data_IF_762712939412
#
_entry.id   IF_762712939412
#
_cell.length_a   1.000
_cell.length_b   1.000
_cell.length_c   1.000
_cell.angle_alpha   90.00
_cell.angle_beta   90.00
_cell.angle_gamma   90.00
#
_symmetry.space_group_name_H-M   'P 1'
#
loop_
_entity.id
_entity.type
_entity.pdbx_description
1 polymer ?
#
# COMPACT_ATOMS: atom_id res chain seq x y z
N UNK A 1 -6.66 -7.50 16.85
CA UNK A 1 -5.57 -7.09 16.49
C UNK A 1 -4.74 -7.01 17.71
N UNK A 2 -3.59 -7.56 18.37
CA UNK A 2 -3.18 -7.51 19.28
C UNK A 2 -2.26 -6.46 19.02
N UNK A 3 -1.90 -5.87 19.55
CA UNK A 3 -0.51 -4.67 19.46
C UNK A 3 0.77 -4.88 20.15
N UNK A 4 1.59 -4.83 19.48
CA UNK A 4 3.22 -4.92 20.22
C UNK A 4 3.51 -3.94 20.22
N UNK A 5 4.30 -3.59 21.08
CA UNK A 5 5.44 -2.57 21.20
C UNK A 5 6.65 -3.17 20.88
N UNK A 6 7.46 -2.23 19.46
CA UNK A 6 8.74 -2.87 19.10
C UNK A 6 9.77 -1.55 19.32
N UNK A 7 10.94 -1.74 20.02
CA UNK A 7 11.50 -0.59 20.27
C UNK A 7 13.15 -1.07 19.32
N UNK A 8 13.16 -0.23 18.28
CA UNK A 8 14.31 -0.20 17.11
C UNK A 8 15.18 0.65 17.16
N UNK A 9 16.51 0.39 16.93
CA UNK A 9 17.66 1.00 17.23
C UNK A 9 17.66 1.64 15.09
N UNK A 10 17.53 3.22 14.81
CA UNK A 10 17.62 3.47 13.77
C UNK A 10 18.32 4.77 13.66
N UNK A 11 19.17 4.77 12.58
CA UNK A 11 19.56 6.22 12.05
C UNK A 11 18.84 7.37 12.08
N UNK A 12 19.43 8.69 12.93
CA UNK A 12 18.80 9.77 12.81
C UNK A 12 17.82 10.51 11.68
N UNK A 13 18.06 10.17 10.00
CA UNK A 13 17.95 10.43 9.28
C UNK A 13 16.59 9.27 8.80
N UNK A 14 16.71 8.61 8.94
CA UNK A 14 15.85 7.30 9.28
C UNK A 14 14.47 7.97 10.23
N UNK A 15 14.75 7.80 11.38
CA UNK A 15 14.14 8.25 12.48
C UNK A 15 13.21 9.81 12.00
N UNK A 16 13.79 10.77 11.56
CA UNK A 16 13.16 11.73 11.19
C UNK A 16 12.20 11.23 10.05
N UNK A 17 12.71 10.56 8.95
CA UNK A 17 11.45 10.01 8.21
C UNK A 17 10.17 9.61 8.29
N UNK A 18 11.03 8.13 9.20
CA UNK A 18 9.57 7.36 10.48
C UNK A 18 8.69 8.21 10.72
N UNK A 19 9.17 9.20 11.68
CA UNK A 19 8.06 10.37 12.39
C UNK A 19 6.99 11.04 11.63
N UNK A 20 7.34 11.16 10.39
CA UNK A 20 6.49 11.57 9.71
C UNK A 20 5.30 10.83 8.96
N UNK A 21 5.73 9.42 9.02
CA UNK A 21 4.60 8.40 8.41
C UNK A 21 4.43 7.65 9.50
N UNK A 22 4.23 8.11 11.02
CA UNK A 22 3.78 7.50 12.17
C UNK A 22 2.91 6.47 12.03
N UNK A 23 1.18 7.65 11.87
CA UNK A 23 0.34 7.01 11.47
C UNK A 23 0.08 5.76 10.16
N UNK A 24 0.98 5.73 9.81
CA UNK A 24 0.93 4.67 8.68
C UNK A 24 1.97 4.23 8.28
N UNK A 25 3.09 3.98 9.43
CA UNK A 25 3.81 3.01 8.98
C UNK A 25 3.84 1.57 9.48
N UNK A 26 2.94 0.84 10.20
CA UNK A 26 2.05 -0.26 10.31
C UNK A 26 2.02 -0.74 9.11
N UNK A 27 1.35 -0.45 7.82
CA UNK A 27 1.10 -0.36 6.79
C UNK A 27 2.63 -0.41 5.61
N UNK A 28 3.00 0.63 5.87
CA UNK A 28 4.63 0.75 4.94
C UNK A 28 5.26 -0.25 5.24
N UNK A 29 5.52 -0.84 6.70
CA UNK A 29 6.24 -1.99 6.41
C UNK A 29 5.94 -3.35 6.47
N UNK A 30 4.14 -3.30 6.79
CA UNK A 30 3.77 -4.42 5.89
C UNK A 30 3.69 -4.60 4.08
N UNK A 31 3.72 -3.92 3.34
CA UNK A 31 4.41 -3.85 1.86
C UNK A 31 5.53 -3.54 1.74
N UNK A 32 6.19 -3.30 2.62
CA UNK A 32 7.87 -3.79 2.37
C UNK A 32 8.41 -4.85 2.65
N UNK A 33 7.32 -5.52 3.88
CA UNK A 33 7.64 -6.90 4.29
C UNK A 33 6.60 -8.42 3.18
N UNK A 34 5.64 -7.79 2.54
CA UNK A 34 5.10 -8.54 1.80
C UNK A 34 6.21 -9.21 0.27
N UNK A 35 6.86 -8.72 0.12
CA UNK A 35 8.06 -9.36 -0.37
C UNK A 35 7.57 -9.47 -1.93
N UNK A 36 6.85 -8.58 -2.67
CA UNK A 36 6.12 -8.56 -3.89
C UNK A 36 7.60 -8.69 -4.92
N UNK A 37 7.48 -9.12 -5.97
CA UNK A 37 8.65 -9.58 -7.38
C UNK A 37 7.95 -9.14 -8.29
N UNK A 38 6.72 -9.31 -8.53
CA UNK A 38 6.25 -8.60 -10.08
C UNK A 38 6.12 -7.34 -10.21
N UNK A 39 5.55 -6.65 -11.50
CA UNK A 39 5.73 -5.62 -11.96
C UNK A 39 4.95 -4.64 -10.63
N UNK A 40 3.52 -5.39 -10.05
CA UNK A 40 2.79 -5.17 -8.80
C UNK A 40 3.58 -4.03 -8.25
N UNK A 41 4.95 -4.53 -7.71
CA UNK A 41 6.29 -3.54 -6.91
C UNK A 41 6.24 -2.10 -7.21
N UNK A 42 5.67 -1.80 -8.62
CA UNK A 42 5.68 -0.59 -9.29
C UNK A 42 4.79 0.54 -8.40
N UNK A 43 3.25 -0.40 -8.06
CA UNK A 43 2.29 0.43 -7.57
C UNK A 43 2.18 0.45 -5.66
N UNK A 44 3.17 -0.64 -5.44
CA UNK A 44 3.85 -0.54 -3.77
C UNK A 44 4.63 0.58 -4.06
N UNK A 45 5.58 0.71 -4.93
CA UNK A 45 6.48 1.93 -4.54
C UNK A 45 5.80 3.40 -4.77
N UNK A 46 4.68 3.57 -5.56
CA UNK A 46 3.99 5.08 -5.23
C UNK A 46 2.68 4.81 -4.12
N UNK A 47 2.58 3.49 -3.53
CA UNK A 47 1.88 4.11 -2.11
C UNK A 47 3.02 4.57 -1.31
N UNK A 48 4.13 3.85 -0.97
CA UNK A 48 4.79 3.84 0.09
C UNK A 48 5.77 5.19 -0.05
N UNK A 49 5.50 5.78 -1.27
CA UNK A 49 5.84 7.23 -1.45
C UNK A 49 4.97 8.48 -1.39
N UNK A 50 3.65 7.81 -1.77
CA UNK A 50 2.67 8.65 -0.75
C UNK A 50 2.45 8.30 0.69
N UNK A 51 2.49 7.70 1.19
CA UNK A 51 2.28 7.18 2.79
C UNK A 51 3.47 8.00 3.51
N UNK A 52 4.62 7.63 2.92
CA UNK A 52 5.64 8.75 3.10
C UNK A 52 6.26 10.12 3.43
N UNK A 53 5.09 10.85 2.60
CA UNK A 53 4.79 12.01 2.54
C UNK A 53 4.44 12.45 3.83
N UNK A 54 4.02 11.40 4.58
CA UNK A 54 2.80 11.88 5.82
C UNK A 54 1.40 11.93 5.92
N UNK A 55 0.62 11.47 4.93
CA UNK A 55 -0.58 12.31 4.05
C UNK A 55 -1.84 12.56 5.17
N UNK A 56 -2.63 13.21 5.56
CA UNK A 56 -3.80 13.27 6.27
C UNK A 56 -4.76 12.31 5.86
N UNK A 57 -5.36 11.81 7.10
CA UNK A 57 -6.38 10.49 6.83
C UNK A 57 -7.43 10.85 5.85
N UNK A 58 -7.54 12.10 5.49
CA UNK A 58 -8.68 12.25 4.75
C UNK A 58 -8.21 12.50 3.36
N UNK A 59 -6.82 12.92 3.14
CA UNK A 59 -5.90 12.34 1.57
C UNK A 59 -5.53 11.09 1.41
N UNK A 60 -5.71 10.56 2.84
CA UNK A 60 -5.54 8.36 2.18
C UNK A 60 -6.51 7.97 1.85
N UNK A 61 -8.08 8.60 2.50
CA UNK A 61 -9.10 7.70 1.89
C UNK A 61 -9.46 7.97 0.55
N UNK A 62 -9.10 9.51 -0.02
CA UNK A 62 -9.28 9.90 -1.40
C UNK A 62 -8.18 9.25 -2.65
N UNK A 63 -7.37 9.00 -1.49
CA UNK A 63 -5.95 8.06 -2.87
C UNK A 63 -6.60 7.25 -3.59
N UNK A 64 -5.74 7.45 -4.82
CA UNK A 64 -5.62 5.82 -5.85
C UNK A 64 -4.18 6.09 -6.27
N UNK A 65 -4.00 5.19 -6.54
CA UNK A 65 -2.59 4.76 -7.34
C UNK A 65 -2.86 5.32 -8.77
N UNK A 66 -1.36 5.35 -9.50
CA UNK A 66 -1.38 6.09 -10.77
C UNK A 66 -2.39 5.51 -11.87
N UNK A 67 -2.72 6.72 -12.84
CA UNK A 67 -3.38 5.94 -14.11
C UNK A 67 -2.87 4.98 -14.32
N UNK A 68 -1.68 4.96 -14.77
CA UNK A 68 -0.50 3.47 -15.34
C UNK A 68 -0.70 2.40 -14.59
N UNK A 69 -1.07 2.53 -13.33
CA UNK A 69 -0.83 1.04 -11.99
C UNK A 69 -2.38 0.70 -12.43
N UNK A 70 -3.41 1.33 -12.50
CA UNK A 70 -4.89 1.17 -12.59
C UNK A 70 -5.30 0.43 -14.21
N UNK A 71 -4.65 0.68 -15.16
CA UNK A 71 -4.66 0.36 -16.20
C UNK A 71 -4.27 -0.69 -16.67
N UNK A 72 -3.01 -0.98 -15.99
CA UNK A 72 -2.23 -2.44 -15.93
C UNK A 72 -3.05 -3.05 -14.80
N UNK A 73 -3.67 -3.10 -14.17
CA UNK A 73 -4.91 -3.98 -13.20
C UNK A 73 -5.62 -4.14 -14.14
N UNK A 74 -6.59 -3.62 -15.03
CA UNK A 74 -7.37 -3.38 -15.89
C UNK A 74 -7.25 -4.15 -17.16
N UNK A 75 -6.05 -3.92 -17.66
CA UNK A 75 -5.70 -4.85 -18.54
C UNK A 75 -5.52 -6.69 -18.21
N UNK A 76 -4.65 -6.86 -16.88
CA UNK A 76 -4.47 -8.17 -16.68
C UNK A 76 -6.23 -8.72 -16.08
N UNK A 77 -6.84 -8.09 -15.85
CA UNK A 77 -7.65 -8.37 -15.36
C UNK A 77 -9.08 -8.98 -16.52
N UNK A 78 -8.92 -7.90 -17.57
CA UNK A 78 -9.59 -8.74 -19.28
C UNK A 78 -8.89 -9.68 -19.48
N UNK A 79 -7.08 -9.63 -19.70
CA UNK A 79 -6.93 -10.94 -20.08
C UNK A 79 -7.30 -12.28 -19.39
N UNK A 80 -7.58 -11.83 -17.69
CA UNK A 80 -7.95 -13.48 -16.73
C UNK A 80 -9.52 -13.75 -17.54
N UNK A 81 -10.28 -12.75 -17.55
CA UNK A 81 -11.52 -12.95 -18.38
C UNK A 81 -11.46 -13.59 -19.59
N UNK A 82 -10.73 -13.50 -20.57
CA UNK A 82 -10.53 -13.82 -22.00
C UNK A 82 -9.58 -15.56 -21.64
N UNK A 83 -9.26 -15.65 -20.45
CA UNK A 83 -8.39 -17.03 -20.25
C UNK A 83 -6.76 -17.13 -20.97
N UNK A 84 -6.57 -15.57 -21.37
CA UNK A 84 -5.20 -15.30 -21.84
C UNK A 84 -4.08 -14.86 -21.35
N UNK A 85 -4.26 -15.12 -20.01
CA UNK A 85 -3.15 -14.65 -18.72
C UNK A 85 -2.03 -15.88 -19.06
N UNK A 86 -1.14 -15.09 -19.00
CA UNK A 86 0.33 -15.90 -18.34
C UNK A 86 0.73 -16.20 -17.01
N UNK A 87 1.68 -17.08 -16.76
CA UNK A 87 1.82 -17.60 -15.38
C UNK A 87 2.61 -16.44 -15.20
N UNK A 88 3.30 -15.48 -15.09
CA UNK A 88 3.91 -14.14 -14.26
C UNK A 88 2.76 -13.54 -14.47
N UNK A 89 2.07 -12.95 -15.08
CA UNK A 89 0.40 -11.99 -15.20
C UNK A 89 -0.26 -13.05 -14.15
N UNK A 90 -0.41 -13.96 -13.80
CA UNK A 90 -1.02 -14.66 -13.25
C UNK A 90 -0.62 -14.29 -11.34
N UNK A 91 0.73 -14.06 -11.33
CA UNK A 91 1.02 -14.30 -10.07
C UNK A 91 1.38 -12.98 -10.00
N UNK A 92 1.54 -11.92 -11.12
CA UNK A 92 1.00 -10.15 -10.94
C UNK A 92 -0.05 -10.15 -10.07
N UNK A 93 -1.21 -10.66 -10.48
CA UNK A 93 -2.50 -10.56 -10.22
C UNK A 93 -2.97 -10.77 -9.07
N UNK A 94 -1.86 -12.12 -8.46
CA UNK A 94 -2.11 -12.31 -6.98
C UNK A 94 -1.40 -10.91 -5.86
N UNK A 95 -0.68 -10.70 -7.09
CA UNK A 95 0.13 -9.55 -5.66
C UNK A 95 -0.58 -8.38 -5.67
N UNK A 96 -1.50 -8.74 -6.60
CA UNK A 96 -2.66 -7.46 -6.73
C UNK A 96 -3.34 -7.11 -6.13
N UNK A 97 -4.17 -8.20 -5.61
CA UNK A 97 -5.15 -8.36 -4.78
C UNK A 97 -4.55 -8.23 -3.44
N UNK A 98 -3.35 -8.96 -3.06
CA UNK A 98 -2.41 -8.49 -1.98
C UNK A 98 -2.65 -7.07 -1.13
N UNK A 99 -2.58 -6.11 -2.43
CA UNK A 99 -2.19 -4.59 -2.67
C UNK A 99 -3.60 -4.03 -2.35
N UNK A 100 -4.85 -5.12 -2.69
CA UNK A 100 -5.94 -4.44 -2.75
C UNK A 100 -6.66 -4.73 -1.15
N UNK A 101 -6.22 -5.75 -0.51
CA UNK A 101 -6.37 -5.72 0.91
C UNK A 101 -5.86 -4.86 1.63
N UNK A 102 -4.43 -4.41 1.38
CA UNK A 102 -3.72 -3.76 2.50
C UNK A 102 -4.10 -2.37 2.33
N UNK A 103 -4.63 -1.58 1.04
CA UNK A 103 -4.96 -0.45 0.27
C UNK A 103 -6.62 -0.35 1.42
N UNK A 104 -7.61 -1.54 1.17
CA UNK A 104 -8.87 -1.25 1.99
C UNK A 104 -8.70 -1.61 3.59
N UNK A 105 -7.79 -1.75 4.03
CA UNK A 105 -7.23 -1.47 5.78
C UNK A 105 -7.34 -0.32 5.59
N UNK A 106 -6.10 0.06 4.96
CA UNK A 106 -5.32 1.45 5.23
C UNK A 106 -6.71 2.58 5.59
N UNK A 107 -7.42 2.59 4.15
CA UNK A 107 -8.16 3.34 4.23
C UNK A 107 -9.16 3.26 5.34
N UNK A 108 -9.96 1.98 5.62
CA UNK A 108 -10.81 1.56 6.90
C UNK A 108 -9.70 2.68 8.26
N UNK A 109 -8.68 2.10 8.18
CA UNK A 109 -8.26 3.08 9.55
C UNK A 109 -8.56 4.43 9.40
N UNK A 110 -7.77 4.91 7.92
CA UNK A 110 -7.80 6.14 7.87
C UNK A 110 -9.39 7.33 7.96
N UNK A 111 -10.23 6.56 7.63
CA UNK A 111 -11.52 7.09 7.88
C UNK A 111 -12.01 6.90 9.65
N UNK A 112 -11.37 5.67 10.41
CA UNK A 112 -11.59 5.60 11.87
C UNK A 112 -10.65 6.77 12.64
N UNK A 113 -9.61 7.59 11.66
CA UNK A 113 -9.01 8.56 12.33
C UNK A 113 -9.55 10.08 12.07
N UNK A 114 -10.00 9.64 10.80
CA UNK A 114 -10.99 11.37 10.42
C UNK A 114 -12.13 11.29 11.49
N UNK A 115 -12.95 10.39 11.59
CA UNK A 115 -14.24 10.75 12.31
C UNK A 115 -13.34 11.04 14.47
N UNK A 116 -12.28 10.57 14.56
CA UNK A 116 -11.99 10.70 15.64
C UNK A 116 -11.38 12.05 16.24
N UNK A 117 -11.70 13.25 14.98
CA UNK A 117 -11.32 14.14 15.07
C UNK A 117 -12.25 15.57 15.56
N UNK A 118 -13.55 15.32 15.55
CA UNK A 118 -14.34 16.33 15.96
C UNK A 118 -14.78 16.34 17.20
#
# INVERSE_FOLDING_TARGET
MSMVEMTMQVPDNLAQRLRRMTPWLPTVLELGLAGFKTPATQTVAEIIDFLSAGPSPAQVVEYSVSDRSQERLRRLLALNQAGLLSQEEHAELDEDEHIEHIMVLLKAQARERSVGKN
#
